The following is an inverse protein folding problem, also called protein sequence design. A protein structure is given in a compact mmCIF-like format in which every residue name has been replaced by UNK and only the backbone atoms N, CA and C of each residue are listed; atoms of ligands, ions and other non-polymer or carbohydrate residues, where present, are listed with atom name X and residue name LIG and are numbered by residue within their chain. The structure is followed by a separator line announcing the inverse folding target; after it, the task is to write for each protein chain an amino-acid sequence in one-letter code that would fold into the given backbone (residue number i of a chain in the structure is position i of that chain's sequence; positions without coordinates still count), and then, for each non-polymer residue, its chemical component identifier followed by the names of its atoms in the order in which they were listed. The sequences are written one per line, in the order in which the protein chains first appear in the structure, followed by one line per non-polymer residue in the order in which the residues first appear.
data_IF_805097002316
#
_entry.id   IF_805097002316
#
_cell.length_a   1.000
_cell.length_b   1.000
_cell.length_c   1.000
_cell.angle_alpha   90.00
_cell.angle_beta   90.00
_cell.angle_gamma   90.00
#
_symmetry.space_group_name_H-M   'P 1'
#
loop_
_entity.id
_entity.type
_entity.pdbx_description
1 polymer ?
#
# COMPACT_ATOMS: atom_id res chain seq x y z
N UNK A 1 -25.92 -4.61 -18.43
CA UNK A 1 -24.83 -4.65 -19.28
C UNK A 1 -24.95 -4.14 -20.57
N UNK A 2 -25.13 -2.95 -20.96
CA UNK A 2 -24.74 -2.80 -22.85
C UNK A 2 -23.20 -2.77 -22.81
N UNK A 3 -23.06 -4.20 -24.01
CA UNK A 3 -21.86 -4.08 -24.63
C UNK A 3 -21.77 -3.22 -25.67
N UNK A 4 -20.81 -1.99 -25.57
CA UNK A 4 -20.39 -0.74 -26.19
C UNK A 4 -19.29 -1.69 -27.57
N UNK A 5 -19.48 -2.16 -28.27
CA UNK A 5 -18.59 -2.26 -29.19
C UNK A 5 -17.32 -1.18 -29.53
N UNK A 6 -16.32 -0.96 -29.12
CA UNK A 6 -15.24 -0.11 -28.62
C UNK A 6 -13.87 -1.15 -29.41
N UNK A 7 -12.75 -0.30 -29.85
CA UNK A 7 -11.72 -0.97 -30.43
C UNK A 7 -10.55 -0.94 -28.88
N UNK A 8 -9.59 -1.51 -29.13
CA UNK A 8 -9.01 -1.62 -27.78
C UNK A 8 -8.22 -0.10 -27.47
N UNK A 9 -7.35 0.38 -28.88
CA UNK A 9 -6.72 1.58 -28.76
C UNK A 9 -7.75 2.72 -28.26
N UNK A 10 -9.51 3.14 -28.36
CA UNK A 10 -10.11 3.46 -28.07
C UNK A 10 -10.05 3.23 -26.90
N UNK A 11 -10.34 2.19 -25.93
CA UNK A 11 -10.35 2.08 -24.19
C UNK A 11 -8.66 2.49 -23.86
N UNK A 12 -7.94 2.42 -24.59
CA UNK A 12 -6.43 2.79 -24.05
C UNK A 12 -6.68 4.25 -24.06
N UNK A 13 -6.85 4.92 -24.70
CA UNK A 13 -6.70 6.28 -25.22
C UNK A 13 -7.82 7.04 -24.31
N UNK A 14 -8.59 6.30 -23.93
CA UNK A 14 -9.73 7.17 -22.55
C UNK A 14 -9.13 7.02 -21.25
N UNK A 15 -8.88 5.40 -21.25
CA UNK A 15 -7.68 5.51 -19.62
C UNK A 15 -6.84 6.61 -19.63
N UNK A 16 -5.89 6.31 -20.78
CA UNK A 16 -4.68 7.50 -20.26
C UNK A 16 -5.01 9.12 -20.45
N UNK A 17 -6.14 9.47 -20.75
CA UNK A 17 -7.34 10.91 -21.02
C UNK A 17 -7.51 10.86 -19.14
N UNK A 18 -8.03 9.54 -18.20
CA UNK A 18 -7.96 9.80 -16.80
C UNK A 18 -7.02 9.91 -16.02
N UNK A 19 -5.23 9.41 -16.90
CA UNK A 19 -4.67 9.35 -16.21
C UNK A 19 -4.78 7.73 -15.22
N UNK A 20 -5.01 7.06 -16.06
CA UNK A 20 -5.04 5.35 -16.00
C UNK A 20 -3.66 4.80 -16.88
N UNK A 21 -2.35 4.72 -16.16
CA UNK A 21 -1.66 3.72 -16.83
C UNK A 21 -2.00 2.92 -16.75
N UNK A 22 -1.58 1.38 -17.64
CA UNK A 22 -1.32 0.06 -17.54
C UNK A 22 -1.38 -0.65 -16.34
N UNK A 23 0.29 0.28 -15.82
CA UNK A 23 1.10 -0.17 -14.22
C UNK A 23 -0.37 -0.06 -13.28
N UNK A 24 -1.10 1.01 -13.05
CA UNK A 24 -2.12 0.87 -12.33
C UNK A 24 -3.49 0.40 -12.42
N UNK A 25 -3.89 -0.25 -13.48
CA UNK A 25 -4.75 -1.00 -13.93
C UNK A 25 -4.33 -2.37 -13.39
N UNK A 26 -3.02 -2.65 -13.94
CA UNK A 26 -2.15 -4.34 -13.30
C UNK A 26 -2.22 -4.11 -11.51
N UNK A 27 -2.13 -3.14 -11.05
CA UNK A 27 -1.92 -2.92 -9.61
C UNK A 27 -3.61 -3.32 -8.63
N UNK A 28 -4.60 -2.57 -9.27
CA UNK A 28 -6.09 -2.77 -9.22
C UNK A 28 -6.68 -3.50 -9.43
N UNK A 29 -6.09 -4.91 -10.45
CA UNK A 29 -6.26 -5.87 -10.89
C UNK A 29 -5.97 -7.06 -10.08
N UNK A 30 -4.39 -7.33 -9.56
CA UNK A 30 -4.00 -7.86 -8.74
C UNK A 30 -4.31 -7.99 -7.44
N UNK A 31 -4.75 -6.72 -6.88
CA UNK A 31 -5.78 -6.22 -5.65
C UNK A 31 -6.62 -6.84 -5.30
N UNK A 32 -7.67 -7.05 -6.66
CA UNK A 32 -8.93 -7.35 -6.63
C UNK A 32 -9.24 -9.23 -6.75
N UNK A 33 -8.08 -9.82 -6.27
CA UNK A 33 -8.06 -11.21 -6.39
C UNK A 33 -8.77 -11.61 -4.81
N UNK A 34 -10.20 -12.23 -5.22
CA UNK A 34 -10.97 -12.64 -3.72
C UNK A 34 -10.72 -13.97 -3.58
N UNK A 35 -9.58 -14.76 -4.00
CA UNK A 35 -9.08 -15.91 -3.53
C UNK A 35 -7.92 -15.71 -2.68
N UNK A 36 -6.97 -14.43 -2.41
CA UNK A 36 -5.93 -13.69 -2.15
C UNK A 36 -6.22 -12.89 -0.80
N UNK A 37 -7.28 -11.64 -1.13
CA UNK A 37 -8.39 -11.11 0.03
C UNK A 37 -8.50 -12.38 1.14
N UNK A 38 -9.37 -13.35 0.75
CA UNK A 38 -10.49 -13.95 2.08
C UNK A 38 -9.06 -14.72 2.31
N UNK A 39 -8.09 -15.57 1.80
CA UNK A 39 -7.12 -16.04 2.56
C UNK A 39 -6.27 -15.06 4.11
N UNK A 40 -5.62 -13.91 3.24
CA UNK A 40 -5.78 -13.14 4.29
C UNK A 40 -6.79 -12.56 5.20
N UNK A 41 -7.61 -12.14 4.85
CA UNK A 41 -8.66 -12.37 5.93
C UNK A 41 -8.97 -13.25 7.25
N UNK A 42 -8.65 -14.53 6.58
CA UNK A 42 -8.93 -16.08 7.17
C UNK A 42 -7.80 -15.98 8.71
N UNK A 43 -6.34 -15.68 7.79
CA UNK A 43 -5.24 -15.81 8.30
C UNK A 43 -5.34 -14.03 9.66
N UNK A 44 -5.51 -13.18 9.91
CA UNK A 44 -5.89 -12.24 10.20
C UNK A 44 -6.83 -12.39 11.26
N UNK A 45 -8.14 -12.95 10.97
CA UNK A 45 -8.81 -13.31 12.03
C UNK A 45 -8.53 -13.75 13.14
N UNK A 46 -7.40 -14.51 13.35
CA UNK A 46 -6.76 -15.33 14.06
C UNK A 46 -5.70 -14.14 15.49
N UNK A 47 -6.13 -13.22 14.84
CA UNK A 47 -5.48 -12.07 15.93
C UNK A 47 -6.46 -10.99 16.19
N UNK A 48 -6.63 -10.48 17.30
CA UNK A 48 -7.41 -9.35 18.17
C UNK A 48 -7.09 -8.05 17.77
N UNK A 49 -7.65 -7.41 17.66
CA UNK A 49 -7.09 -5.27 16.85
C UNK A 49 -6.23 -5.35 17.81
N UNK A 50 -6.07 -5.18 19.08
CA UNK A 50 -4.84 -4.80 20.17
C UNK A 50 -3.85 -5.52 19.93
N UNK A 51 -3.57 -6.60 19.06
CA UNK A 51 -2.05 -7.16 18.99
C UNK A 51 -1.84 -6.25 17.32
N UNK A 52 -2.34 -5.75 16.63
CA UNK A 52 -2.35 -5.04 15.15
C UNK A 52 -1.33 -3.92 15.20
N UNK A 53 -0.13 -3.76 14.56
CA UNK A 53 0.32 -2.98 14.41
C UNK A 53 0.27 -2.61 13.10
N UNK A 54 -0.27 -1.10 12.46
CA UNK A 54 0.26 -1.38 10.91
C UNK A 54 0.61 -0.35 10.70
N UNK A 55 1.65 -0.67 9.84
CA UNK A 55 2.91 0.22 9.53
C UNK A 55 2.56 0.99 7.42
N UNK A 56 3.05 1.31 7.44
CA UNK A 56 2.57 1.93 5.70
C UNK A 56 4.47 3.41 5.92
N UNK A 57 4.05 3.70 4.23
CA UNK A 57 5.40 4.46 4.04
C UNK A 57 4.37 5.50 3.48
N UNK A 58 4.90 6.99 3.48
CA UNK A 58 4.14 8.09 3.23
C UNK A 58 5.27 8.99 2.28
N UNK A 59 5.50 9.34 1.11
CA UNK A 59 6.10 10.18 0.58
C UNK A 59 5.85 11.57 0.85
N UNK A 60 6.22 12.28 1.42
CA UNK A 60 6.06 13.84 1.40
C UNK A 60 7.42 14.90 1.04
N UNK A 61 6.36 15.38 -0.02
CA UNK A 61 6.55 15.76 -1.17
C UNK A 61 7.51 17.23 -0.60
N UNK A 62 8.36 17.90 -1.25
CA UNK A 62 8.96 18.85 -1.11
C UNK A 62 10.47 19.01 -0.73
N UNK A 63 11.26 17.80 0.18
CA UNK A 63 12.11 17.37 0.23
C UNK A 63 12.61 15.96 1.23
N UNK A 64 12.97 14.96 0.04
CA UNK A 64 12.93 13.23 0.19
C UNK A 64 12.94 12.71 1.29
N UNK A 65 12.04 13.01 2.24
CA UNK A 65 11.84 12.50 3.32
C UNK A 65 10.58 11.74 3.47
N UNK A 66 10.67 10.60 3.05
CA UNK A 66 10.24 9.16 3.44
C UNK A 66 9.45 9.03 5.34
N UNK A 67 8.08 9.15 5.21
CA UNK A 67 7.74 9.24 6.64
C UNK A 67 7.14 7.76 6.57
N UNK A 68 7.49 6.94 7.63
CA UNK A 68 7.01 5.51 8.46
C UNK A 68 6.15 5.93 9.64
N UNK A 69 4.87 5.27 9.59
CA UNK A 69 3.96 5.08 10.97
C UNK A 69 3.91 4.17 11.37
N UNK A 70 4.24 3.81 12.40
CA UNK A 70 3.51 2.62 13.21
C UNK A 70 2.27 3.29 13.78
N UNK A 71 1.32 1.91 13.85
CA UNK A 71 -0.20 2.89 14.47
C UNK A 71 -1.04 1.48 14.80
N UNK A 72 -1.28 1.94 16.06
CA UNK A 72 -2.12 0.72 16.88
C UNK A 72 -3.33 1.64 17.27
N UNK A 73 -4.24 0.53 17.71
CA UNK A 73 -5.75 1.04 18.67
C UNK A 73 -5.44 2.35 19.39
N UNK A 74 -4.29 2.37 20.55
CA UNK A 74 -3.92 3.38 21.08
C UNK A 74 -3.58 4.75 20.42
N UNK A 75 -3.48 4.57 19.01
CA UNK A 75 -2.48 6.06 18.69
C UNK A 75 -1.51 5.29 17.87
N UNK A 76 -0.31 6.33 17.60
CA UNK A 76 0.88 6.58 16.73
C UNK A 76 1.99 5.86 17.87
N UNK A 77 2.50 4.18 17.54
CA UNK A 77 3.62 4.20 18.33
C UNK A 77 4.54 4.54 17.74
N UNK A 78 4.98 4.85 16.49
CA UNK A 78 6.08 5.17 16.08
C UNK A 78 6.31 5.98 14.91
N UNK A 79 7.18 6.68 14.72
CA UNK A 79 7.56 7.23 13.48
C UNK A 79 8.76 7.57 13.01
N UNK A 80 9.48 7.36 12.02
CA UNK A 80 10.83 7.16 11.31
C UNK A 80 10.61 8.10 10.06
N UNK A 81 12.29 9.06 9.92
CA UNK A 81 12.05 9.55 8.52
C UNK A 81 13.13 8.94 7.86
N UNK A 82 13.08 8.72 6.75
CA UNK A 82 14.74 8.08 6.00
C UNK A 82 14.54 9.27 4.52
N UNK A 83 15.95 9.53 4.91
CA UNK A 83 16.99 10.36 4.14
C UNK A 83 16.79 9.12 2.90
N UNK A 84 16.40 9.73 1.50
CA UNK A 84 16.55 8.29 0.18
C UNK A 84 15.69 7.32 0.49
N UNK A 85 16.35 6.14 0.10
CA UNK A 85 16.08 4.71 -0.02
C UNK A 85 15.79 4.45 1.31
N UNK A 86 14.56 3.36 1.68
CA UNK A 86 14.52 2.89 2.95
C UNK A 86 15.00 1.78 2.60
N UNK A 87 16.42 1.04 3.16
CA UNK A 87 17.10 -0.30 2.82
C UNK A 87 16.20 -0.96 4.05
N UNK A 88 16.99 -2.42 3.56
CA UNK A 88 16.64 -3.41 5.15
C UNK A 88 17.07 -3.56 6.00
N UNK A 89 18.15 -2.91 5.58
CA UNK A 89 19.12 -2.23 7.55
C UNK A 89 18.52 -1.38 8.12
N UNK A 90 18.50 -0.47 7.65
CA UNK A 90 17.81 0.95 8.14
C UNK A 90 16.09 0.23 8.39
N UNK A 91 15.40 -0.49 7.93
CA UNK A 91 13.64 -0.89 8.07
C UNK A 91 14.25 -1.95 9.80
N UNK A 92 15.35 -2.46 9.31
CA UNK A 92 15.41 -3.59 11.26
C UNK A 92 15.47 -2.20 12.05
N UNK A 93 16.53 -1.27 11.99
CA UNK A 93 16.78 -1.20 12.55
C UNK A 93 15.70 0.03 13.71
N UNK A 94 14.75 0.32 12.80
CA UNK A 94 13.72 0.64 13.28
C UNK A 94 12.84 0.08 13.66
N UNK A 95 12.47 -1.11 13.47
CA UNK A 95 11.74 -2.30 13.92
C UNK A 95 12.42 -2.17 15.49
N UNK A 96 13.36 -2.52 15.43
CA UNK A 96 14.14 -3.10 16.38
C UNK A 96 14.17 -1.60 17.81
N UNK A 97 14.67 -0.29 16.75
CA UNK A 97 14.88 0.52 18.22
C UNK A 97 13.67 1.40 18.30
N UNK A 98 12.24 1.55 17.94
CA UNK A 98 11.23 2.17 17.83
C UNK A 98 9.90 1.21 17.88
N UNK A 99 9.69 0.09 17.65
CA UNK A 99 8.11 -0.70 17.02
C UNK A 99 8.51 -1.67 18.51
N UNK A 100 9.59 -2.68 18.70
CA UNK A 100 9.61 -3.14 19.61
C UNK A 100 9.72 -3.30 20.74
#
# INVERSE_FOLDING_TARGET
NRFISAHFTTIHCELECHGLCTKKLYIIAAEQNEKVRADFIRRMSMYDAEQMIFMDETSKDEQTKTQRYALSLDGMIAATACEGSMTWEKFLQFLEGSVV
#
